data_IF_103875541425
#
_entry.id   IF_103875541425
#
_cell.length_a   1.000
_cell.length_b   1.000
_cell.length_c   1.000
_cell.angle_alpha   90.00
_cell.angle_beta   90.00
_cell.angle_gamma   90.00
#
_symmetry.space_group_name_H-M   'P 1'
#
loop_
_entity.id
_entity.type
_entity.pdbx_description
1 polymer ?
#
# COMPACT_ATOMS: atom_id res chain seq x y z
N UNK A 1 -17.07 3.17 -23.71
CA UNK A 1 -16.74 3.80 -22.44
C UNK A 1 -15.58 4.27 -21.86
N UNK A 2 -15.16 5.61 -21.69
CA UNK A 2 -13.86 5.15 -20.33
C UNK A 2 -13.83 4.51 -19.25
N UNK A 3 -12.77 4.21 -18.69
CA UNK A 3 -13.18 3.29 -17.74
C UNK A 3 -12.65 3.95 -16.49
N UNK A 4 -12.22 5.23 -16.70
CA UNK A 4 -11.33 6.16 -16.00
C UNK A 4 -12.13 7.75 -16.26
N UNK A 5 -12.31 8.37 -15.24
CA UNK A 5 -12.70 9.68 -15.94
C UNK A 5 -11.61 10.54 -15.41
N UNK A 6 -10.71 11.42 -16.37
CA UNK A 6 -9.55 12.24 -15.28
C UNK A 6 -9.96 13.89 -15.36
N UNK A 7 -9.83 14.22 -14.22
CA UNK A 7 -10.44 15.76 -14.26
C UNK A 7 -8.84 16.52 -13.80
N UNK A 8 -8.39 17.47 -14.82
CA UNK A 8 -6.97 18.30 -14.63
C UNK A 8 -7.44 19.57 -14.16
N UNK A 9 -6.71 19.96 -13.10
CA UNK A 9 -6.46 21.50 -12.93
C UNK A 9 -5.34 22.21 -12.37
N UNK A 10 -4.66 22.92 -13.29
CA UNK A 10 -3.64 23.54 -13.57
C UNK A 10 -3.31 24.71 -12.34
N UNK A 11 -2.48 25.32 -11.29
CA UNK A 11 -2.74 26.07 -10.20
C UNK A 11 -2.40 27.13 -10.96
N UNK A 12 -2.31 27.48 -12.17
CA UNK A 12 -1.94 28.53 -12.64
C UNK A 12 -2.29 28.55 -14.70
N UNK A 13 -2.96 29.29 -15.45
CA UNK A 13 -3.46 28.85 -16.68
C UNK A 13 -2.01 30.07 -17.84
N UNK A 14 -1.12 30.73 -16.96
CA UNK A 14 -0.23 31.89 -17.52
C UNK A 14 1.43 31.18 -17.26
N UNK A 15 2.01 31.61 -18.04
CA UNK A 15 3.62 31.27 -17.18
C UNK A 15 4.74 33.08 -17.17
N UNK A 16 5.06 33.05 -16.26
CA UNK A 16 5.59 34.29 -16.05
C UNK A 16 6.79 34.92 -16.59
N UNK A 17 7.14 36.00 -17.62
CA UNK A 17 7.69 36.54 -18.70
C UNK A 17 8.92 36.87 -17.88
N UNK A 18 10.02 36.45 -18.43
CA UNK A 18 11.37 36.89 -17.66
C UNK A 18 11.73 36.58 -16.50
N UNK A 19 11.34 35.52 -15.85
CA UNK A 19 11.49 35.20 -14.51
C UNK A 19 12.79 33.77 -14.90
N UNK A 20 13.45 33.55 -13.80
CA UNK A 20 13.85 31.84 -14.00
C UNK A 20 12.91 30.93 -13.87
N UNK A 21 13.49 30.20 -13.92
CA UNK A 21 12.68 28.71 -14.01
C UNK A 21 11.42 28.66 -12.85
N UNK A 22 10.39 28.37 -13.45
CA UNK A 22 9.05 28.63 -12.62
C UNK A 22 8.15 27.14 -12.39
N UNK A 23 7.55 27.18 -10.69
CA UNK A 23 7.18 25.89 -10.33
C UNK A 23 5.49 26.40 -10.90
N UNK A 24 5.09 25.16 -11.51
CA UNK A 24 3.65 25.14 -11.44
C UNK A 24 3.07 23.73 -11.32
N UNK A 25 2.03 23.74 -10.52
CA UNK A 25 1.68 22.30 -10.01
C UNK A 25 0.13 22.28 -11.31
N UNK A 26 -0.03 20.69 -11.27
CA UNK A 26 -1.36 20.19 -12.01
C UNK A 26 -1.60 19.36 -10.92
N UNK A 27 -3.00 19.20 -10.20
CA UNK A 27 -3.89 18.44 -9.83
C UNK A 27 -4.59 17.54 -10.70
N UNK A 28 -4.30 16.01 -10.70
CA UNK A 28 -5.03 15.12 -11.18
C UNK A 28 -5.99 14.52 -10.50
N UNK A 29 -7.30 14.64 -11.09
CA UNK A 29 -8.45 13.55 -10.24
C UNK A 29 -8.73 12.27 -11.67
N UNK A 30 -8.09 11.44 -10.64
CA UNK A 30 -8.99 10.22 -11.45
C UNK A 30 -9.81 9.69 -10.54
N UNK A 31 -11.15 9.14 -11.63
CA UNK A 31 -12.73 8.97 -11.35
C UNK A 31 -12.86 7.39 -11.97
N UNK A 32 -13.15 5.99 -11.29
CA UNK A 32 -13.20 5.18 -11.71
C UNK A 32 -14.91 5.57 -12.64
N UNK A 33 -15.13 4.69 -13.51
CA UNK A 33 -16.70 4.94 -13.70
C UNK A 33 -17.35 3.34 -13.42
N UNK A 34 -18.64 4.28 -12.55
CA UNK A 34 -19.12 3.22 -11.62
C UNK A 34 -20.09 2.39 -12.52
N UNK A 35 -20.22 2.38 -13.95
CA UNK A 35 -21.00 1.70 -15.15
C UNK A 35 -20.01 0.49 -15.52
N UNK A 36 -19.23 0.67 -15.03
CA UNK A 36 -18.30 -0.29 -15.95
C UNK A 36 -18.23 -1.21 -14.81
N UNK A 37 -18.99 -2.83 -14.89
CA UNK A 37 -18.91 -3.86 -14.33
C UNK A 37 -16.89 -4.67 -14.59
N UNK A 38 -16.48 -4.06 -13.53
CA UNK A 38 -14.64 -4.56 -13.76
C UNK A 38 -14.67 -6.19 -13.13
N UNK A 39 -15.75 -6.60 -12.21
CA UNK A 39 -15.84 -8.09 -11.94
C UNK A 39 -15.48 -7.70 -10.53
N UNK A 40 -14.93 -9.28 -9.66
CA UNK A 40 -14.20 -8.82 -8.63
C UNK A 40 -12.82 -10.05 -8.59
N UNK A 41 -12.01 -9.05 -8.40
CA UNK A 41 -10.67 -9.50 -8.30
C UNK A 41 -10.65 -10.42 -6.85
N UNK A 42 -9.97 -11.61 -6.99
CA UNK A 42 -9.14 -12.10 -5.69
C UNK A 42 -9.05 -11.46 -4.64
N UNK A 43 -8.42 -11.15 -3.01
CA UNK A 43 -7.62 -10.74 -2.52
C UNK A 43 -6.81 -11.61 -2.13
N UNK A 44 -5.41 -11.38 -2.11
CA UNK A 44 -4.57 -12.66 -1.83
C UNK A 44 -3.38 -11.59 -0.52
N UNK A 45 -4.07 -12.24 0.35
CA UNK A 45 -3.62 -11.10 1.62
C UNK A 45 -2.89 -12.06 2.85
N UNK A 46 -2.01 -11.46 3.01
CA UNK A 46 -0.96 -11.76 3.92
C UNK A 46 -0.91 -11.09 5.41
N UNK A 47 -1.35 -11.61 6.26
CA UNK A 47 -1.28 -10.88 8.06
C UNK A 47 -0.04 -11.49 7.94
N UNK A 48 0.88 -10.62 8.82
CA UNK A 48 2.39 -10.20 9.91
C UNK A 48 1.84 -9.88 10.82
N UNK A 49 2.33 -10.79 11.80
CA UNK A 49 2.18 -10.37 13.15
C UNK A 49 3.34 -10.67 14.09
N UNK A 50 3.55 -9.60 14.73
CA UNK A 50 4.31 -9.41 16.00
C UNK A 50 3.87 -10.57 17.35
N UNK A 51 4.84 -11.19 17.44
CA UNK A 51 4.66 -11.88 18.60
C UNK A 51 5.62 -11.47 19.74
N UNK A 52 5.90 -10.47 19.67
CA UNK A 52 7.59 -10.41 20.98
C UNK A 52 6.73 -10.60 22.12
N UNK A 53 7.39 -10.28 23.53
CA UNK A 53 7.19 -10.64 24.55
C UNK A 53 6.02 -9.22 24.60
N UNK A 54 6.44 -7.86 24.48
CA UNK A 54 5.25 -7.08 24.40
C UNK A 54 4.05 -7.17 24.06
N UNK A 55 3.81 -8.48 23.12
CA UNK A 55 2.70 -8.51 22.41
C UNK A 55 1.61 -9.28 23.66
N UNK A 56 2.14 -9.64 25.06
CA UNK A 56 1.72 -10.48 25.85
C UNK A 56 0.20 -9.94 26.46
N UNK A 57 -0.42 -10.76 26.98
CA UNK A 57 -1.31 -10.46 27.88
C UNK A 57 -2.99 -10.16 26.58
N UNK A 58 -3.55 -9.07 26.50
CA UNK A 58 -4.80 -8.97 25.52
C UNK A 58 -4.12 -8.28 24.31
N UNK A 59 -2.81 -8.03 23.66
CA UNK A 59 -2.40 -7.35 22.71
C UNK A 59 -2.68 -8.57 21.62
N UNK A 60 -1.62 -9.82 21.94
CA UNK A 60 -1.95 -11.22 21.15
C UNK A 60 -3.05 -11.53 21.42
N UNK A 61 -4.16 -11.66 21.88
CA UNK A 61 -5.43 -12.28 22.30
C UNK A 61 -5.82 -11.70 21.13
N UNK A 62 -6.14 -9.84 21.43
CA UNK A 62 -6.95 -9.19 20.49
C UNK A 62 -6.64 -8.82 18.62
N UNK A 63 -5.07 -9.76 18.66
CA UNK A 63 -4.20 -9.67 17.43
C UNK A 63 -4.94 -11.39 16.58
N UNK A 64 -5.28 -12.47 17.54
CA UNK A 64 -5.61 -13.45 17.22
C UNK A 64 -6.94 -13.00 16.88
N UNK A 65 -7.81 -12.22 17.62
CA UNK A 65 -9.39 -12.45 17.55
C UNK A 65 -9.54 -11.42 16.10
N UNK A 66 -8.95 -10.43 15.93
CA UNK A 66 -8.99 -9.44 14.45
C UNK A 66 -8.30 -10.22 13.13
N UNK A 67 -7.60 -11.65 13.18
CA UNK A 67 -6.69 -11.89 12.33
C UNK A 67 -7.76 -13.30 11.82
N UNK A 68 -8.60 -13.78 13.05
CA UNK A 68 -9.82 -14.39 12.53
C UNK A 68 -11.25 -14.26 11.86
N UNK A 69 -11.47 -13.11 12.28
CA UNK A 69 -12.70 -11.90 11.97
C UNK A 69 -12.31 -11.60 10.10
N UNK A 70 -11.00 -11.17 9.76
CA UNK A 70 -10.50 -10.99 8.85
C UNK A 70 -10.28 -12.41 7.91
N UNK A 71 -9.88 -13.44 8.30
CA UNK A 71 -9.95 -14.76 7.50
C UNK A 71 -11.67 -15.02 7.40
N UNK A 72 -12.65 -14.83 8.35
CA UNK A 72 -13.74 -15.44 8.42
C UNK A 72 -14.32 -14.28 7.49
N UNK A 73 -14.26 -12.99 7.08
CA UNK A 73 -14.90 -12.38 6.14
C UNK A 73 -14.69 -12.36 4.76
N UNK A 74 -13.54 -13.59 4.55
CA UNK A 74 -13.03 -13.81 2.95
C UNK A 74 -13.59 -14.27 2.25
N UNK A 75 -13.78 -13.94 0.89
CA UNK A 75 -14.95 -15.16 0.20
C UNK A 75 -13.99 -16.42 -0.31
N UNK A 76 -14.72 -17.78 -0.64
CA UNK A 76 -13.96 -18.43 -1.13
C UNK A 76 -12.75 -18.74 -1.91
N UNK A 77 -12.59 -17.82 -2.85
CA UNK A 77 -11.54 -17.68 -3.62
C UNK A 77 -10.78 -16.56 -3.41
N UNK A 78 -10.90 -15.76 -2.06
CA UNK A 78 -9.84 -15.24 -1.74
C UNK A 78 -8.82 -16.29 -1.12
N UNK A 79 -7.63 -15.62 -1.30
CA UNK A 79 -6.60 -16.12 -0.33
C UNK A 79 -5.77 -15.58 0.85
N UNK A 80 -5.50 -16.65 1.75
CA UNK A 80 -4.70 -15.84 3.14
C UNK A 80 -3.52 -16.37 3.53
N UNK A 81 -2.74 -15.56 3.70
CA UNK A 81 -1.48 -16.61 4.29
C UNK A 81 -0.91 -16.00 5.68
N UNK A 82 -0.59 -16.32 6.96
CA UNK A 82 -0.66 -15.98 8.27
C UNK A 82 0.72 -15.79 8.75
N UNK A 83 1.41 -15.16 8.97
CA UNK A 83 2.92 -14.85 9.51
C UNK A 83 2.90 -14.72 10.71
N UNK A 84 3.89 -15.13 11.69
CA UNK A 84 4.65 -14.38 13.21
C UNK A 84 6.07 -14.19 13.07
N UNK A 85 5.99 -13.38 13.26
CA UNK A 85 7.70 -12.60 13.54
C UNK A 85 8.00 -12.50 15.12
N UNK A 86 9.44 -12.76 15.25
CA UNK A 86 9.55 -12.57 16.70
C UNK A 86 11.57 -12.58 16.78
N UNK A 87 12.28 -12.75 17.02
CA UNK A 87 13.78 -13.91 16.43
C UNK A 87 13.63 -14.42 15.08
N UNK A 88 12.87 -15.23 14.80
CA UNK A 88 12.08 -16.04 14.07
C UNK A 88 10.83 -15.65 13.35
N UNK A 89 11.25 -16.53 12.29
CA UNK A 89 9.28 -16.58 11.90
C UNK A 89 8.89 -17.73 11.30
N UNK A 90 7.86 -18.03 11.75
CA UNK A 90 6.52 -19.19 11.50
C UNK A 90 5.81 -19.05 10.65
N UNK A 91 5.40 -19.72 9.71
CA UNK A 91 4.10 -19.30 8.75
C UNK A 91 2.92 -20.56 9.76
N UNK A 92 2.25 -19.65 9.74
CA UNK A 92 0.71 -20.36 10.85
C UNK A 92 0.08 -20.75 10.07
N UNK A 93 -0.15 -20.25 8.88
CA UNK A 93 -1.31 -20.59 8.09
C UNK A 93 -0.19 -20.36 6.46
N UNK A 94 -0.47 -21.45 5.79
CA UNK A 94 0.19 -21.65 4.35
C UNK A 94 -0.47 -20.86 3.72
N UNK A 95 -0.12 -20.21 2.45
CA UNK A 95 -1.11 -19.50 1.27
C UNK A 95 -2.03 -20.84 0.93
N UNK A 96 -3.02 -20.57 1.21
CA UNK A 96 -4.28 -21.62 1.56
C UNK A 96 -5.74 -20.50 0.61
N UNK A 97 -6.46 -20.59 0.29
CA UNK A 97 -7.79 -20.46 -0.40
C UNK A 97 -8.63 -20.27 1.10
N UNK A 98 -9.31 -19.19 1.12
CA UNK A 98 -10.03 -18.84 2.62
C UNK A 98 -11.99 -19.86 2.43
N UNK A 99 -11.78 -21.12 1.03
CA UNK A 99 -12.83 -21.71 1.55
C UNK A 99 -12.35 -22.79 2.60
N UNK A 100 -10.94 -22.91 2.95
CA UNK A 100 -10.41 -24.11 3.81
C UNK A 100 -10.61 -23.15 5.34
N UNK A 101 -10.98 -22.38 5.44
CA UNK A 101 -11.34 -21.77 6.60
C UNK A 101 -10.91 -22.07 8.50
N UNK A 102 -11.59 -23.37 8.06
CA UNK A 102 -12.01 -24.59 8.84
C UNK A 102 -10.47 -25.55 9.82
N UNK A 103 -9.46 -25.12 8.98
CA UNK A 103 -8.31 -25.52 9.43
C UNK A 103 -7.46 -24.45 9.36
N UNK A 104 -7.67 -22.60 9.24
CA UNK A 104 -6.87 -22.16 9.67
C UNK A 104 -7.15 -21.18 10.94
N UNK A 105 -8.63 -21.24 11.36
CA UNK A 105 -8.98 -20.42 12.48
C UNK A 105 -7.90 -21.19 13.76
N UNK A 106 -8.30 -22.43 14.20
CA UNK A 106 -7.40 -23.13 15.13
C UNK A 106 -5.83 -23.04 15.35
N UNK A 107 -5.13 -23.20 13.73
CA UNK A 107 -3.90 -22.70 14.13
C UNK A 107 -3.83 -21.05 14.47
N UNK A 108 -4.56 -20.35 14.42
CA UNK A 108 -4.46 -19.02 14.59
C UNK A 108 -4.47 -18.60 16.13
N UNK A 109 -5.73 -19.54 16.51
CA UNK A 109 -5.74 -19.29 18.43
C UNK A 109 -4.73 -20.13 18.69
N UNK A 110 -3.71 -20.58 18.46
CA UNK A 110 -2.68 -21.42 19.00
C UNK A 110 -1.21 -20.28 19.10
N UNK A 111 -1.29 -19.51 18.07
CA UNK A 111 -0.14 -18.27 17.58
C UNK A 111 -0.10 -17.74 19.80
N UNK A 112 1.76 -17.64 19.70
CA UNK A 112 1.83 -17.57 21.29
C UNK A 112 2.96 -16.52 21.38
N UNK A 113 2.81 -15.89 22.27
CA UNK A 113 4.27 -14.93 22.09
C UNK A 113 5.51 -15.73 22.69
N UNK A 114 6.23 -15.08 21.49
CA UNK A 114 7.87 -15.40 21.80
C UNK A 114 9.10 -13.89 22.14
N UNK A 115 10.05 -14.36 22.02
CA UNK A 115 11.49 -13.22 22.01
C UNK A 115 11.65 -12.53 20.85
N UNK A 116 12.14 -11.01 21.24
CA UNK A 116 12.57 -10.39 20.33
C UNK A 116 11.55 -10.27 19.15
N UNK A 117 12.23 -9.18 18.23
CA UNK A 117 11.69 -8.63 17.37
C UNK A 117 12.19 -8.30 15.85
N UNK A 118 11.98 -8.85 15.23
CA UNK A 118 12.61 -8.93 13.38
C UNK A 118 11.89 -9.12 12.34
N UNK A 119 11.26 -8.00 12.32
CA UNK A 119 10.00 -7.53 11.16
C UNK A 119 10.61 -7.59 9.91
N UNK A 120 11.42 -7.50 9.26
CA UNK A 120 12.39 -7.72 8.32
C UNK A 120 11.88 -9.51 7.55
N UNK A 121 12.27 -9.85 8.66
CA UNK A 121 12.05 -11.79 8.37
C UNK A 121 10.78 -12.19 7.90
N UNK A 122 9.64 -11.33 9.03
CA UNK A 122 8.35 -11.31 8.48
C UNK A 122 7.86 -10.72 7.24
N UNK A 123 7.99 -9.89 6.84
CA UNK A 123 7.97 -9.37 5.78
C UNK A 123 8.35 -10.35 4.57
N UNK A 124 9.64 -10.92 4.31
CA UNK A 124 10.06 -11.70 3.78
C UNK A 124 9.47 -13.17 3.86
N UNK A 125 9.19 -13.95 4.71
CA UNK A 125 8.40 -15.15 5.26
C UNK A 125 7.18 -14.75 4.45
N UNK A 126 6.24 -13.65 4.58
CA UNK A 126 5.30 -13.23 3.79
C UNK A 126 5.00 -12.64 2.12
N UNK A 127 5.70 -12.14 1.66
CA UNK A 127 6.10 -12.45 0.67
C UNK A 127 6.15 -13.68 -0.35
N UNK A 128 7.37 -14.61 0.36
CA UNK A 128 7.62 -15.52 -0.33
C UNK A 128 6.01 -16.37 -0.15
N UNK A 129 5.29 -16.37 0.82
CA UNK A 129 4.19 -17.06 0.92
C UNK A 129 2.98 -16.61 -0.24
N UNK A 130 2.63 -14.54 -0.37
CA UNK A 130 2.05 -14.33 -0.83
C UNK A 130 2.60 -14.33 -2.31
N UNK A 131 3.73 -14.95 -2.67
CA UNK A 131 4.41 -15.04 -4.28
C UNK A 131 3.81 -16.16 -4.67
N UNK A 132 3.38 -17.13 -3.77
CA UNK A 132 2.60 -18.71 -4.41
C UNK A 132 1.26 -17.84 -5.36
N UNK A 133 0.91 -16.92 -5.25
CA UNK A 133 -0.39 -16.82 -6.45
C UNK A 133 -0.02 -15.55 -7.23
N UNK A 134 1.82 -15.78 -7.97
CA UNK A 134 2.00 -15.11 -9.00
C UNK A 134 1.87 -15.68 -10.09
N UNK A 135 1.69 -14.44 -11.15
CA UNK A 135 0.91 -14.72 -12.14
C UNK A 135 -0.97 -14.57 -12.17
N UNK A 136 -1.78 -14.93 -11.26
CA UNK A 136 -3.16 -14.74 -11.00
C UNK A 136 -3.08 -13.26 -10.52
N UNK A 137 -4.59 -12.69 -11.18
CA UNK A 137 -5.18 -11.42 -11.21
C UNK A 137 -5.52 -11.47 -9.94
N UNK A 138 -4.98 -10.80 -9.07
CA UNK A 138 -5.35 -10.81 -7.90
C UNK A 138 -5.20 -9.64 -6.79
N UNK A 139 -5.47 -9.31 -5.78
CA UNK A 139 -4.90 -7.52 -4.97
C UNK A 139 -4.43 -8.45 -4.08
N UNK A 140 -2.76 -7.86 -4.21
CA UNK A 140 -2.13 -8.11 -3.38
C UNK A 140 -1.78 -7.07 -2.12
N UNK A 141 -2.28 -7.66 -1.03
CA UNK A 141 -2.38 -6.77 0.13
C UNK A 141 -2.11 -7.47 1.66
N UNK A 142 -0.74 -6.81 2.18
CA UNK A 142 -0.42 -7.30 3.50
C UNK A 142 -0.63 -6.19 4.52
N UNK A 143 -1.06 -6.63 5.77
CA UNK A 143 -1.17 -6.21 7.05
C UNK A 143 0.53 -6.63 7.68
N UNK A 144 0.80 -5.46 8.37
CA UNK A 144 2.19 -5.75 9.45
C UNK A 144 1.18 -5.42 10.53
N UNK A 145 1.54 -6.16 11.92
CA UNK A 145 0.95 -5.38 13.30
C UNK A 145 2.02 -5.72 14.11
N UNK A 146 2.08 -4.35 14.72
CA UNK A 146 3.53 -4.35 15.72
C UNK A 146 3.12 -3.78 17.09
N UNK A 147 3.86 -4.20 17.89
CA UNK A 147 3.63 -2.71 19.25
C UNK A 147 4.89 -2.45 19.85
N UNK A 148 6.05 -2.50 18.90
CA UNK A 148 7.35 -2.19 19.61
C UNK A 148 8.40 -2.19 18.62
N UNK A 149 9.49 -1.72 18.78
CA UNK A 149 10.72 -1.08 17.73
C UNK A 149 11.28 -2.59 17.18
N UNK A 150 11.80 -2.66 16.17
CA UNK A 150 12.61 -3.98 14.97
C UNK A 150 13.61 -3.80 14.87
N UNK A 151 14.62 -4.99 15.24
CA UNK A 151 15.92 -4.79 14.66
C UNK A 151 15.98 -5.48 13.17
N UNK A 152 16.87 -4.01 12.77
CA UNK A 152 17.31 -4.59 11.01
C UNK A 152 16.61 -3.81 10.38
N UNK A 153 15.76 -2.54 10.56
CA UNK A 153 15.49 -1.35 9.89
C UNK A 153 15.37 -1.08 8.64
N UNK A 154 16.71 -1.16 8.34
CA UNK A 154 17.24 -0.88 6.80
C UNK A 154 16.79 -2.38 6.16
N UNK A 155 17.18 -3.01 6.32
CA UNK A 155 16.83 -4.52 6.44
C UNK A 155 15.38 -4.36 6.10
N UNK A 156 14.35 -4.19 6.77
CA UNK A 156 13.18 -4.07 6.59
C UNK A 156 12.97 -3.23 4.99
N UNK A 157 13.67 -2.10 5.05
CA UNK A 157 13.16 -1.33 3.70
C UNK A 157 13.71 -2.28 2.89
N UNK A 158 14.73 -2.23 2.82
CA UNK A 158 15.57 -3.28 1.76
C UNK A 158 14.54 -4.79 1.19
N UNK A 159 13.98 -5.31 1.97
CA UNK A 159 12.85 -6.33 1.63
C UNK A 159 11.75 -6.00 0.87
N UNK A 160 11.07 -4.62 1.46
CA UNK A 160 10.33 -4.03 0.97
C UNK A 160 10.51 -3.29 -0.68
N UNK A 161 11.75 -2.55 -0.66
CA UNK A 161 11.86 -2.40 -2.46
C UNK A 161 11.67 -3.25 -3.06
N UNK A 162 12.40 -4.96 -2.78
CA UNK A 162 12.86 -5.44 -3.70
C UNK A 162 11.80 -6.49 -3.92
N UNK A 163 11.02 -6.36 -2.88
CA UNK A 163 9.36 -6.45 -3.31
C UNK A 163 8.31 -6.09 -4.11
N UNK A 164 8.31 -5.01 -4.38
CA UNK A 164 8.00 -3.58 -5.10
C UNK A 164 7.30 -4.07 -6.98
N UNK A 165 8.17 -4.96 -6.84
CA UNK A 165 7.66 -5.70 -8.47
C UNK A 165 6.64 -6.69 -8.62
N UNK A 166 6.07 -7.02 -7.16
CA UNK A 166 5.00 -7.76 -6.76
C UNK A 166 3.78 -6.92 -6.90
N UNK A 167 4.00 -5.37 -6.73
CA UNK A 167 2.78 -4.85 -6.42
C UNK A 167 1.80 -4.76 -5.27
N UNK A 168 2.81 -4.84 -4.25
CA UNK A 168 2.06 -5.33 -2.75
C UNK A 168 2.08 -4.24 -2.08
N UNK A 169 0.39 -3.90 -1.66
CA UNK A 169 0.35 -3.16 -0.91
C UNK A 169 0.11 -3.42 0.30
N UNK A 170 0.87 -2.81 1.28
CA UNK A 170 1.25 -2.86 2.82
C UNK A 170 0.76 -2.01 3.63
N UNK A 171 -0.17 -2.41 4.50
CA UNK A 171 -0.43 -1.21 5.53
C UNK A 171 0.20 -1.49 7.19
N UNK A 172 0.32 -0.99 7.67
CA UNK A 172 1.28 -0.81 9.13
C UNK A 172 0.21 -0.45 9.96
N UNK A 173 0.34 -1.41 11.08
CA UNK A 173 -0.59 -1.14 12.16
C UNK A 173 0.63 -1.31 13.62
N UNK A 174 0.78 0.28 14.29
CA UNK A 174 1.64 0.37 15.27
C UNK A 174 0.40 0.44 16.53
N UNK A 175 0.89 -0.95 17.67
CA UNK A 175 0.14 -0.27 19.38
C UNK A 175 0.98 0.20 19.68
N UNK A 176 0.24 1.18 20.68
CA UNK A 176 0.73 2.56 21.67
C UNK A 176 2.04 3.25 20.73
N UNK A 177 2.98 3.21 22.01
CA UNK A 177 4.10 4.20 21.69
C UNK A 177 5.24 3.71 21.78
N UNK A 178 5.55 2.73 21.10
CA UNK A 178 7.11 2.12 21.52
C UNK A 178 7.21 1.73 20.19
N UNK A 179 6.53 1.45 19.00
CA UNK A 179 6.93 1.15 17.73
C UNK A 179 7.91 2.47 17.12
N UNK A 180 8.61 1.61 16.31
CA UNK A 180 8.92 2.70 15.30
C UNK A 180 8.27 3.39 13.98
N UNK A 181 7.54 4.69 14.50
CA UNK A 181 6.63 4.89 13.41
C UNK A 181 7.26 5.84 12.21
N UNK A 182 8.37 6.13 12.12
CA UNK A 182 8.89 6.27 10.74
C UNK A 182 9.19 5.17 9.80
N UNK A 183 9.44 3.99 10.36
CA UNK A 183 9.69 2.90 9.84
C UNK A 183 8.21 2.55 9.17
N UNK A 184 6.98 2.43 10.01
CA UNK A 184 6.13 1.47 9.75
C UNK A 184 5.86 2.50 8.70
N UNK A 185 5.63 3.68 8.79
CA UNK A 185 5.41 4.92 7.61
C UNK A 185 6.14 4.83 6.48
N UNK A 186 7.50 4.50 6.42
CA UNK A 186 8.45 4.53 5.38
C UNK A 186 7.73 3.20 4.76
N UNK A 187 7.26 1.88 5.05
CA UNK A 187 6.91 0.70 4.32
C UNK A 187 5.63 0.94 3.81
N UNK A 188 5.09 1.90 4.70
CA UNK A 188 3.33 1.72 3.83
C UNK A 188 3.30 2.97 3.10
N UNK A 189 4.41 3.73 2.80
CA UNK A 189 4.24 4.94 1.91
C UNK A 189 5.02 4.13 0.60
N UNK A 190 6.01 3.38 0.79
CA UNK A 190 6.61 2.61 -0.06
C UNK A 190 5.67 1.66 -1.51
N UNK A 191 5.08 1.46 -0.64
CA UNK A 191 4.08 0.11 -0.95
C UNK A 191 2.47 0.86 -1.27
N UNK A 192 2.29 2.30 -1.18
CA UNK A 192 1.00 2.79 -1.18
C UNK A 192 0.45 2.37 -0.07
N UNK A 193 0.51 2.01 1.00
CA UNK A 193 -0.43 1.23 2.10
C UNK A 193 -0.74 2.70 3.08
N UNK A 194 -1.18 2.48 3.73
CA UNK A 194 -1.51 3.33 5.19
C UNK A 194 -0.56 2.93 6.44
N UNK A 195 -0.28 3.94 7.15
CA UNK A 195 0.35 3.59 8.57
C UNK A 195 -0.98 4.11 9.37
N UNK A 196 -1.58 2.76 10.53
CA UNK A 196 -2.27 3.46 11.55
C UNK A 196 -1.90 2.80 12.75
N UNK A 197 -1.64 4.07 13.85
CA UNK A 197 -1.48 4.30 15.47
C UNK A 197 -3.22 3.68 16.03
N UNK A 198 -2.52 2.71 16.69
CA UNK A 198 -3.52 2.01 17.81
C UNK A 198 -2.89 2.23 19.16
N UNK A 199 -4.12 3.35 20.00
CA UNK A 199 -3.94 3.60 21.23
C UNK A 199 -4.11 2.07 21.97
N UNK A 200 -4.93 1.53 21.67
CA UNK A 200 -5.16 -0.04 22.36
C UNK A 200 -5.43 -1.21 21.67
N UNK A 201 -5.61 -2.23 21.94
CA UNK A 201 -5.02 -3.90 21.05
C UNK A 201 -6.70 -3.59 20.96
N UNK A 202 -7.61 -2.99 21.78
CA UNK A 202 -9.60 -3.49 21.44
C UNK A 202 -9.55 -2.62 20.09
N UNK A 203 -8.57 -2.03 19.47
CA UNK A 203 -8.59 -1.05 18.06
C UNK A 203 -8.23 -1.76 16.89
N UNK A 204 -7.76 -2.85 17.00
CA UNK A 204 -6.94 -3.82 15.80
C UNK A 204 -8.30 -4.48 15.00
N UNK A 205 -9.28 -4.70 15.90
CA UNK A 205 -10.51 -5.77 15.05
C UNK A 205 -10.81 -4.65 14.01
N UNK A 206 -11.10 -3.10 14.65
CA UNK A 206 -12.38 -2.13 13.69
C UNK A 206 -11.44 -1.72 12.82
N UNK A 207 -9.91 -1.90 12.57
CA UNK A 207 -9.38 -1.44 11.65
C UNK A 207 -8.61 -2.47 11.12
N UNK A 208 -8.43 -3.06 11.20
CA UNK A 208 -8.33 -4.39 10.23
C UNK A 208 -9.57 -4.69 9.16
N UNK A 209 -10.62 -4.61 9.75
CA UNK A 209 -11.61 -5.21 9.33
C UNK A 209 -11.71 -3.85 8.07
N UNK A 210 -12.23 -2.33 8.64
CA UNK A 210 -11.95 -1.31 7.60
C UNK A 210 -10.83 -1.23 6.63
N UNK A 211 -9.74 -1.80 6.76
CA UNK A 211 -8.59 -1.96 5.95
C UNK A 211 -8.64 -3.08 4.57
N UNK A 212 -9.10 -3.80 5.21
CA UNK A 212 -9.45 -5.12 4.66
C UNK A 212 -10.63 -4.56 3.27
N UNK A 213 -11.49 -4.21 4.65
CA UNK A 213 -12.68 -3.99 2.93
C UNK A 213 -12.31 -2.47 2.40
N UNK A 214 -11.48 -1.80 2.61
CA UNK A 214 -11.02 -0.82 1.42
C UNK A 214 -10.20 -1.76 0.06
N UNK A 215 -9.11 -2.33 0.94
CA UNK A 215 -8.26 -3.42 -0.19
C UNK A 215 -9.89 -4.28 -0.97
N UNK A 216 -10.84 -4.98 -0.81
CA UNK A 216 -11.83 -4.99 -1.81
C UNK A 216 -12.48 -4.21 -2.28
N UNK A 217 -12.64 -3.01 -2.40
CA UNK A 217 -13.12 -2.16 -2.88
C UNK A 217 -12.29 -1.33 -4.35
N UNK A 218 -11.11 -1.99 -4.36
CA UNK A 218 -10.63 -2.40 -5.75
C UNK A 218 -10.35 -2.72 -6.49
N UNK A 219 -10.93 -2.21 -7.71
CA UNK A 219 -11.04 -3.06 -9.21
C UNK A 219 -10.26 -2.80 -10.12
N UNK A 220 -9.35 -1.56 -10.27
CA UNK A 220 -8.66 -1.46 -10.90
C UNK A 220 -7.11 -1.98 -10.43
N UNK A 221 -6.86 -2.94 -11.31
CA UNK A 221 -5.25 -3.05 -10.78
C UNK A 221 -4.33 -2.84 -11.76
N UNK A 222 -2.95 -2.83 -11.84
CA UNK A 222 -1.62 -2.19 -12.67
C UNK A 222 -2.06 -1.07 -13.59
N UNK A 223 -2.22 -0.21 -12.59
CA UNK A 223 -2.50 1.17 -13.27
C UNK A 223 -1.33 2.40 -13.82
N UNK A 224 -0.95 2.75 -14.19
CA UNK A 224 -0.07 3.60 -15.09
C UNK A 224 -0.37 4.92 -15.65
N UNK A 225 0.16 5.73 -14.96
CA UNK A 225 -0.44 7.48 -15.47
C UNK A 225 0.90 7.70 -16.10
N UNK A 226 0.75 8.23 -17.32
CA UNK A 226 1.48 8.39 -18.82
C UNK A 226 1.07 9.86 -18.11
N UNK A 227 1.94 10.86 -18.34
CA UNK A 227 2.40 12.42 -18.25
C UNK A 227 3.29 12.55 -19.42
N UNK A 228 2.91 13.35 -20.67
CA UNK A 228 3.58 13.64 -21.58
C UNK A 228 3.30 15.11 -21.46
N UNK A 229 4.83 15.74 -21.01
CA UNK A 229 5.09 17.16 -20.83
C UNK A 229 5.37 18.22 -22.19
N UNK A 230 5.07 19.34 -22.37
CA UNK A 230 5.51 19.78 -23.05
C UNK A 230 7.03 20.53 -23.64
N UNK A 231 7.58 20.80 -24.64
CA UNK A 231 8.90 20.82 -24.72
C UNK A 231 9.36 21.98 -23.50
N UNK A 232 10.35 21.92 -22.96
CA UNK A 232 10.99 22.26 -21.72
C UNK A 232 11.11 22.01 -20.63
N UNK A 233 9.34 21.59 -20.44
CA UNK A 233 8.94 21.48 -18.57
C UNK A 233 9.65 20.38 -18.49
N UNK A 234 9.89 20.22 -17.27
CA UNK A 234 10.62 19.36 -16.47
C UNK A 234 9.54 18.71 -15.35
N UNK A 235 9.49 17.57 -15.14
CA UNK A 235 8.63 16.62 -14.15
C UNK A 235 9.22 17.13 -13.11
N UNK A 236 9.80 17.47 -11.70
CA UNK A 236 9.84 17.50 -10.50
C UNK A 236 9.50 16.59 -9.46
N UNK A 237 7.90 16.14 -9.28
CA UNK A 237 7.88 15.42 -8.78
C UNK A 237 6.09 14.55 -8.80
N UNK A 238 5.68 13.70 -8.60
CA UNK A 238 4.34 13.04 -8.74
C UNK A 238 4.04 12.50 -7.14
N UNK A 239 2.94 12.90 -6.29
CA UNK A 239 2.52 12.52 -5.61
C UNK A 239 1.41 11.83 -5.74
N UNK A 240 0.49 10.89 -4.92
CA UNK A 240 -0.53 10.51 -4.20
C UNK A 240 -0.87 11.36 -3.03
N UNK A 241 -1.74 12.15 -3.44
CA UNK A 241 -2.62 12.84 -2.38
C UNK A 241 -3.33 12.34 -1.53
N UNK A 242 -4.80 11.57 -2.35
CA UNK A 242 -5.61 10.61 -1.48
C UNK A 242 -5.76 9.54 -2.51
N UNK A 243 -6.26 8.43 -1.66
CA UNK A 243 -6.52 8.15 -0.46
C UNK A 243 -5.57 7.94 0.70
N UNK A 244 -4.50 8.15 0.09
CA UNK A 244 -2.75 7.92 1.10
C UNK A 244 -1.71 8.97 0.26
N UNK A 245 -1.34 10.14 1.45
CA UNK A 245 -0.27 10.79 0.81
C UNK A 245 1.60 9.87 0.16
N UNK A 246 1.55 9.62 -0.59
CA UNK A 246 3.05 8.77 -0.74
C UNK A 246 3.58 9.36 -2.36
N UNK A 247 4.75 9.97 -2.01
CA UNK A 247 5.68 10.24 -3.40
C UNK A 247 5.89 8.66 -4.14
N UNK A 248 5.84 8.85 -5.62
CA UNK A 248 5.46 7.94 -6.73
C UNK A 248 6.59 7.89 -7.74
N UNK A 249 6.93 6.80 -7.78
CA UNK A 249 8.47 7.47 -8.83
C UNK A 249 8.17 6.82 -10.37
N UNK A 250 8.68 8.06 -11.17
CA UNK A 250 8.31 8.35 -12.95
C UNK A 250 10.05 7.22 -13.19
N UNK A 251 9.62 6.51 -14.55
CA UNK A 251 10.11 6.37 -15.40
C UNK A 251 9.90 7.16 -16.54
N UNK A 252 10.73 7.82 -16.76
CA UNK A 252 11.53 9.06 -18.26
C UNK A 252 11.46 8.29 -19.59
N UNK A 253 10.76 8.57 -20.18
CA UNK A 253 10.99 8.01 -21.99
C UNK A 253 11.96 8.67 -22.43
N UNK A 254 11.99 7.67 -23.74
CA UNK A 254 13.37 8.06 -24.44
C UNK A 254 13.35 9.11 -25.23
N UNK A 255 11.88 9.64 -25.53
CA UNK A 255 11.74 11.48 -25.81
C UNK A 255 11.85 12.47 -24.72
N UNK A 256 12.18 12.16 -23.77
CA UNK A 256 12.43 12.92 -22.90
C UNK A 256 11.50 13.72 -22.09
N UNK A 257 10.33 13.29 -22.49
CA UNK A 257 9.18 14.42 -22.14
C UNK A 257 8.06 13.83 -22.05
N UNK A 258 7.89 11.67 -21.69
CA UNK A 258 6.90 11.39 -21.39
C UNK A 258 7.41 10.83 -20.13
N UNK A 259 6.59 10.36 -18.92
CA UNK A 259 6.98 10.00 -17.90
C UNK A 259 5.55 9.00 -17.47
N UNK A 260 6.07 8.04 -17.12
CA UNK A 260 5.42 6.73 -16.70
C UNK A 260 5.32 6.70 -15.48
N UNK A 261 4.49 6.50 -14.78
CA UNK A 261 4.36 7.04 -13.36
C UNK A 261 3.11 5.51 -12.55
N UNK A 262 3.64 4.56 -11.96
CA UNK A 262 2.98 3.52 -11.30
C UNK A 262 2.29 3.90 -10.12
N UNK A 263 0.93 3.88 -10.26
CA UNK A 263 0.00 4.21 -9.22
C UNK A 263 -0.72 2.87 -8.93
N UNK A 264 -0.13 1.81 -9.11
CA UNK A 264 -0.86 0.41 -8.54
C UNK A 264 -1.96 0.18 -9.20
N UNK A 265 -2.87 1.11 -7.62
CA UNK A 265 -4.32 0.53 -8.33
C UNK A 265 -5.48 0.97 -7.63
N UNK A 266 -6.80 1.51 -8.07
CA UNK A 266 -7.47 2.63 -7.91
C UNK A 266 -8.62 1.92 -7.08
N UNK A 267 -9.75 2.28 -6.00
CA UNK A 267 -10.65 2.00 -5.77
C UNK A 267 -11.98 2.55 -6.49
N UNK A 268 -12.96 1.77 -6.81
CA UNK A 268 -14.01 1.76 -7.95
C UNK A 268 -14.70 3.35 -6.92
N UNK A 269 -15.20 3.69 -5.55
CA UNK A 269 -15.94 4.17 -5.50
C UNK A 269 -15.36 5.51 -4.69
N UNK A 270 -14.09 5.62 -4.88
CA UNK A 270 -13.37 6.57 -4.04
C UNK A 270 -12.41 7.55 -5.53
N UNK A 271 -12.75 8.32 -5.68
CA UNK A 271 -11.75 9.10 -6.81
C UNK A 271 -10.02 8.92 -5.72
N UNK A 272 -9.25 9.44 -6.52
CA UNK A 272 -8.11 9.42 -6.29
C UNK A 272 -6.92 10.61 -6.96
N UNK A 273 -6.80 11.36 -6.12
CA UNK A 273 -6.34 12.59 -6.47
C UNK A 273 -4.44 12.58 -6.63
N UNK A 274 -3.98 13.07 -7.68
CA UNK A 274 -2.88 12.87 -7.77
C UNK A 274 -2.02 14.68 -7.85
N UNK A 275 -1.31 14.59 -7.34
CA UNK A 275 -0.38 16.14 -7.29
C UNK A 275 1.11 15.74 -8.41
N UNK A 276 1.00 16.57 -9.31
CA UNK A 276 2.00 16.75 -10.01
C UNK A 276 2.69 18.11 -10.05
N UNK A 277 4.13 18.47 -9.83
CA UNK A 277 5.23 19.32 -9.58
C UNK A 277 5.89 19.70 -10.95
N UNK A 278 5.63 20.75 -11.22
CA UNK A 278 6.42 20.84 -12.63
C UNK A 278 7.46 22.08 -12.84
N UNK A 279 8.52 22.09 -13.60
CA UNK A 279 9.16 23.17 -13.62
C UNK A 279 9.09 23.69 -15.07
N UNK A 280 8.72 24.49 -15.25
CA UNK A 280 8.52 25.56 -16.68
C UNK A 280 9.87 26.33 -16.69
N UNK A 281 10.26 26.57 -17.73
CA UNK A 281 11.34 26.89 -18.27
C UNK A 281 10.96 28.79 -18.48
N UNK A 282 12.16 29.29 -18.51
CA UNK A 282 11.75 30.86 -18.59
C UNK A 282 11.52 31.21 -19.80
N UNK A 283 10.58 31.64 -20.63
CA UNK A 283 10.17 31.80 -21.77
C UNK A 283 10.54 33.77 -22.06
N UNK A 284 10.61 33.58 -22.86
CA UNK A 284 10.97 34.64 -23.63
C UNK A 284 8.93 35.71 -24.14
N UNK A 285 9.24 36.64 -24.09
CA UNK A 285 7.73 37.78 -24.27
C UNK A 285 6.69 36.99 -25.32
N UNK A 286 6.00 36.07 -25.39
CA UNK A 286 5.16 36.53 -26.56
C UNK A 286 4.73 37.31 -27.77
N UNK A 287 4.16 37.30 -28.87
CA UNK A 287 3.74 38.06 -29.91
C UNK A 287 2.74 38.84 -29.22
N UNK A 288 3.06 39.81 -29.01
CA UNK A 288 1.97 41.11 -28.34
C UNK A 288 0.45 40.91 -29.39
#
# INVERSE_FOLDING_TARGET
MAELDLECKLSRNYALENVADSLAYLLIKATPNPTINFGSLPLNLGIVIDVSASMRGDKIRYAREASKFVVESLSPDDMVSVVIFSDDTRVVVPHSKAREKSTMLPAIDKIRPASGTRMYKGIETAAAEMRKAAGLSCINFMIILTDGETEGEEQCLSVVQQEMRNRFTISTFGIGDKYNERLLKAIADATLGKIYHLQTAEQIKAHFEAEVKAARAVMITNVTLNLSLADGVGLEEVNRIFPNSAKLESIIGADGKTYAVDINSLAINEPSYFGVKMVLPARASGPA
#
